data_IF_547180493143
#
_entry.id   IF_547180493143
#
_cell.length_a   1.000
_cell.length_b   1.000
_cell.length_c   1.000
_cell.angle_alpha   90.00
_cell.angle_beta   90.00
_cell.angle_gamma   90.00
#
_symmetry.space_group_name_H-M   'P 1'
#
loop_
_entity.id
_entity.type
_entity.pdbx_description
1 polymer ?
#
# COMPACT_ATOMS: atom_id res chain seq x y z
N UNK A 1 40.52 18.51 32.89
CA UNK A 1 39.21 17.47 32.01
C UNK A 1 38.24 17.44 32.11
N UNK A 2 36.78 17.91 31.29
CA UNK A 2 35.81 17.89 31.60
C UNK A 2 35.15 16.60 31.83
N UNK A 3 34.25 15.59 32.52
CA UNK A 3 34.01 14.39 32.13
C UNK A 3 32.79 14.77 31.38
N UNK A 4 32.23 14.42 30.53
CA UNK A 4 31.39 14.31 29.63
C UNK A 4 30.61 13.14 30.11
N UNK A 5 29.27 13.86 30.72
CA UNK A 5 28.28 13.62 31.13
C UNK A 5 27.71 12.63 30.36
N UNK A 6 27.52 11.40 30.63
CA UNK A 6 26.67 10.33 30.02
C UNK A 6 25.32 10.36 30.14
N UNK A 7 23.82 10.97 29.38
CA UNK A 7 22.85 10.54 29.05
C UNK A 7 22.37 9.47 28.47
N UNK A 8 21.30 8.90 29.81
CA UNK A 8 21.14 7.35 28.76
C UNK A 8 20.19 7.43 27.68
N UNK A 9 20.33 6.80 26.52
CA UNK A 9 20.54 6.49 24.94
C UNK A 9 18.95 7.20 25.08
N UNK A 10 18.11 6.48 25.90
CA UNK A 10 16.41 6.60 25.60
C UNK A 10 16.03 6.61 27.44
N UNK A 11 14.77 7.06 27.07
CA UNK A 11 13.56 7.21 28.38
C UNK A 11 12.99 5.74 28.54
N UNK A 12 13.26 5.09 29.85
CA UNK A 12 12.73 3.60 29.69
C UNK A 12 11.22 3.96 29.45
N UNK A 13 10.14 2.93 28.57
CA UNK A 13 8.50 2.75 28.87
C UNK A 13 8.29 1.39 30.01
N UNK A 14 8.23 1.55 31.24
CA UNK A 14 7.56 0.78 31.89
C UNK A 14 6.25 0.17 31.67
N UNK A 15 5.40 0.54 31.00
CA UNK A 15 3.90 0.18 30.13
C UNK A 15 4.30 -0.90 29.37
N UNK A 16 5.61 -1.50 28.27
CA UNK A 16 5.16 -1.32 27.46
C UNK A 16 5.45 -3.21 27.23
N UNK A 17 3.86 -3.41 26.42
CA UNK A 17 3.61 -4.93 26.75
C UNK A 17 4.19 -5.65 24.82
N UNK A 18 4.22 -6.68 25.12
CA UNK A 18 4.42 -7.22 24.07
C UNK A 18 3.24 -7.20 23.25
N UNK A 19 3.81 -7.39 21.85
CA UNK A 19 2.27 -7.28 20.25
C UNK A 19 1.83 -9.02 20.90
N UNK A 20 0.65 -8.83 20.44
CA UNK A 20 -0.11 -10.14 20.49
C UNK A 20 -0.46 -10.21 19.23
N UNK A 21 -0.99 -11.22 18.64
CA UNK A 21 -1.74 -11.53 17.51
C UNK A 21 -3.40 -12.77 18.13
N UNK A 22 -3.99 -12.50 17.51
CA UNK A 22 -5.07 -13.57 17.63
C UNK A 22 -6.03 -13.73 16.24
N UNK A 23 -6.34 -14.96 15.75
CA UNK A 23 -6.66 -15.40 14.59
C UNK A 23 -7.77 -16.29 14.80
N UNK A 24 -8.99 -15.75 14.19
CA UNK A 24 -9.68 -17.13 13.91
C UNK A 24 -9.95 -17.46 12.20
N UNK A 25 -10.35 -18.59 11.74
CA UNK A 25 -9.85 -19.16 10.70
C UNK A 25 -11.29 -20.65 10.74
N UNK A 26 -11.77 -20.28 9.56
CA UNK A 26 -12.92 -21.12 9.47
C UNK A 26 -13.24 -21.33 7.42
N UNK A 27 -12.90 -22.39 7.27
CA UNK A 27 -12.57 -23.64 6.26
C UNK A 27 -13.32 -24.72 5.79
N UNK A 28 -13.67 -24.82 4.64
CA UNK A 28 -13.94 -25.80 3.87
C UNK A 28 -13.34 -26.57 3.25
N UNK A 29 -13.06 -27.75 3.25
CA UNK A 29 -12.64 -28.57 1.72
C UNK A 29 -13.56 -29.55 1.78
N UNK A 30 -13.56 -29.64 0.21
CA UNK A 30 -14.20 -30.61 -0.49
C UNK A 30 -13.58 -31.05 -1.60
N UNK A 31 -13.68 -33.05 -1.42
CA UNK A 31 -13.40 -33.82 -2.88
C UNK A 31 -14.07 -34.35 -3.18
N UNK A 32 -14.21 -34.31 -4.73
CA UNK A 32 -15.70 -34.74 -5.75
C UNK A 32 -15.43 -35.57 -6.72
N UNK A 33 -16.31 -36.60 -7.34
CA UNK A 33 -15.95 -36.76 -8.48
C UNK A 33 -14.52 -38.00 -8.86
N UNK A 34 -14.43 -38.82 -7.52
CA UNK A 34 -13.15 -39.53 -7.48
C UNK A 34 -12.23 -38.66 -7.09
N UNK A 35 -12.03 -37.74 -6.48
CA UNK A 35 -10.74 -36.86 -6.62
C UNK A 35 -10.28 -35.91 -7.66
N UNK A 36 -10.96 -35.80 -8.53
CA UNK A 36 -11.07 -34.86 -9.67
C UNK A 36 -11.09 -33.65 -9.65
N UNK A 37 -11.99 -33.27 -8.77
CA UNK A 37 -12.20 -32.10 -8.64
C UNK A 37 -11.99 -31.49 -6.97
N UNK A 38 -11.25 -30.70 -6.39
CA UNK A 38 -11.12 -30.41 -5.17
C UNK A 38 -11.52 -28.97 -4.80
N UNK A 39 -12.14 -28.26 -3.86
CA UNK A 39 -12.55 -27.33 -3.59
C UNK A 39 -12.05 -26.62 -2.12
N UNK A 40 -11.37 -25.70 -1.68
CA UNK A 40 -11.27 -25.16 -0.44
C UNK A 40 -11.59 -23.98 -0.58
N UNK A 41 -12.14 -23.17 0.88
CA UNK A 41 -13.10 -22.32 0.76
C UNK A 41 -12.20 -21.54 2.41
N UNK A 42 -12.17 -20.61 2.77
CA UNK A 42 -11.36 -20.39 3.68
C UNK A 42 -11.84 -18.98 4.31
N UNK A 43 -12.25 -18.36 5.32
CA UNK A 43 -12.25 -17.34 5.90
C UNK A 43 -11.26 -17.12 6.90
N UNK A 44 -10.72 -15.97 7.00
CA UNK A 44 -9.66 -16.16 8.19
C UNK A 44 -10.05 -14.33 8.49
N UNK A 45 -9.82 -13.83 9.92
CA UNK A 45 -9.94 -12.90 10.59
C UNK A 45 -8.42 -12.73 11.65
N UNK A 46 -7.05 -11.92 11.11
CA UNK A 46 -6.56 -11.37 12.06
C UNK A 46 -6.23 -10.58 12.89
N UNK A 47 -6.26 -10.61 13.95
CA UNK A 47 -5.98 -8.98 14.94
C UNK A 47 -4.99 -8.58 15.75
N UNK A 48 -4.08 -7.93 14.81
CA UNK A 48 -2.68 -7.89 15.51
C UNK A 48 -2.61 -6.58 16.96
N UNK A 49 -2.84 -6.84 18.26
CA UNK A 49 -2.61 -5.94 19.36
C UNK A 49 -1.40 -5.33 19.62
N UNK A 50 -1.47 -4.23 20.13
CA UNK A 50 -0.48 -3.84 20.67
C UNK A 50 1.44 -3.52 20.21
N UNK A 51 0.72 -2.93 18.68
CA UNK A 51 1.92 -2.82 17.54
C UNK A 51 3.07 -1.82 18.34
N UNK A 52 4.32 -2.44 18.61
CA UNK A 52 5.44 -1.67 18.89
C UNK A 52 5.55 -0.51 17.87
N UNK A 53 5.52 0.59 18.43
CA UNK A 53 6.72 1.40 17.15
C UNK A 53 7.58 2.45 18.04
N UNK A 54 8.35 2.29 17.47
CA UNK A 54 9.47 3.00 17.40
C UNK A 54 10.05 4.58 16.98
N UNK A 55 10.96 5.47 17.21
CA UNK A 55 10.94 7.12 16.64
C UNK A 55 10.00 7.83 16.43
N UNK A 56 9.09 7.73 17.41
CA UNK A 56 7.81 8.44 17.66
C UNK A 56 8.87 10.13 18.03
N UNK A 57 8.89 11.19 17.90
CA UNK A 57 9.90 12.14 17.95
C UNK A 57 9.31 12.49 19.71
N UNK A 58 9.86 12.66 20.15
CA UNK A 58 9.77 13.51 22.06
C UNK A 58 9.39 14.78 22.26
N UNK A 59 8.61 14.99 23.17
CA UNK A 59 8.69 16.68 23.18
C UNK A 59 9.88 16.91 23.28
N UNK A 60 10.31 18.43 22.57
CA UNK A 60 11.73 18.88 22.41
C UNK A 60 12.11 19.26 24.04
N UNK A 61 11.23 18.79 25.11
CA UNK A 61 11.63 19.23 26.49
C UNK A 61 12.70 17.89 27.07
N UNK A 62 11.90 17.24 26.76
CA UNK A 62 12.97 15.61 26.81
C UNK A 62 14.28 15.58 26.63
N UNK A 63 14.69 16.00 25.59
CA UNK A 63 16.08 16.17 25.01
C UNK A 63 16.86 14.53 24.46
N UNK A 64 15.68 13.11 25.12
CA UNK A 64 16.18 12.30 24.61
C UNK A 64 15.67 11.94 23.52
N UNK A 65 15.91 10.35 22.65
CA UNK A 65 15.46 9.43 21.59
C UNK A 65 14.09 8.75 22.23
N UNK A 66 13.12 8.31 21.75
CA UNK A 66 12.12 7.88 21.86
C UNK A 66 12.05 6.35 22.12
N UNK A 67 11.29 5.98 23.24
CA UNK A 67 11.07 4.93 23.87
C UNK A 67 10.05 4.32 22.78
N UNK A 68 10.20 2.87 22.62
CA UNK A 68 9.62 2.32 21.82
C UNK A 68 7.69 2.15 22.71
N UNK A 69 6.83 2.23 22.05
CA UNK A 69 5.66 2.34 22.76
C UNK A 69 4.91 1.70 21.73
N UNK A 70 3.24 0.68 22.50
CA UNK A 70 2.52 0.71 21.92
C UNK A 70 1.20 1.25 21.18
N UNK A 71 1.81 1.28 20.10
CA UNK A 71 0.88 2.60 19.28
C UNK A 71 -0.28 2.26 18.70
N UNK A 72 -0.82 0.97 18.21
CA UNK A 72 -2.06 0.85 17.64
C UNK A 72 -2.13 -0.84 17.47
N UNK A 73 -3.71 -1.18 17.24
CA UNK A 73 -4.18 -2.22 16.46
C UNK A 73 -4.26 -2.09 15.50
N UNK A 74 -4.17 -3.71 14.79
CA UNK A 74 -4.33 -3.64 13.16
C UNK A 74 -5.34 -5.13 13.01
N UNK A 75 -6.00 -5.24 11.90
CA UNK A 75 -6.84 -6.09 11.82
C UNK A 75 -6.48 -6.33 10.35
N UNK A 76 -6.44 -7.60 9.74
CA UNK A 76 -6.89 -8.11 8.81
C UNK A 76 -7.88 -9.18 8.62
N UNK A 77 -8.82 -9.06 7.34
CA UNK A 77 -9.80 -9.91 7.17
C UNK A 77 -9.66 -10.38 5.34
N UNK A 78 -10.54 -11.47 5.09
CA UNK A 78 -10.25 -11.99 4.05
C UNK A 78 -11.02 -13.45 3.68
N UNK A 79 -10.87 -13.54 2.57
CA UNK A 79 -11.70 -15.09 1.86
C UNK A 79 -10.62 -15.63 1.15
N UNK A 80 -10.17 -16.80 0.80
CA UNK A 80 -8.89 -17.61 0.40
C UNK A 80 -10.36 -18.52 -0.19
N UNK A 81 -10.03 -18.71 -1.49
CA UNK A 81 -10.40 -19.67 -2.31
C UNK A 81 -9.58 -20.63 -3.31
N UNK A 82 -10.15 -21.61 -3.57
CA UNK A 82 -8.90 -22.53 -4.11
C UNK A 82 -9.96 -23.75 -5.05
N UNK A 83 -9.73 -23.78 -6.16
CA UNK A 83 -10.20 -24.57 -6.92
C UNK A 83 -9.18 -25.45 -8.02
N UNK A 84 -8.85 -27.02 -7.73
CA UNK A 84 -8.45 -27.74 -8.73
C UNK A 84 -8.98 -28.62 -9.52
N UNK A 85 -9.13 -29.02 -10.55
CA UNK A 85 -9.21 -29.74 -11.33
C UNK A 85 -8.55 -30.68 -12.25
N UNK A 86 -8.23 -32.04 -11.90
CA UNK A 86 -7.27 -33.13 -12.21
C UNK A 86 -7.91 -34.81 -13.12
N UNK A 87 -7.70 -34.54 -14.32
CA UNK A 87 -8.28 -35.69 -14.97
C UNK A 87 -7.20 -36.44 -15.89
N UNK A 88 -7.83 -37.44 -16.89
CA UNK A 88 -6.87 -38.41 -17.82
C UNK A 88 -7.69 -38.53 -18.83
N UNK A 89 -7.06 -38.50 -19.63
CA UNK A 89 -7.43 -39.07 -21.12
C UNK A 89 -6.72 -40.06 -21.84
N UNK A 90 -6.69 -40.88 -22.22
CA UNK A 90 -5.86 -42.05 -21.98
C UNK A 90 -4.65 -41.51 -21.59
N UNK A 91 -3.64 -41.59 -22.25
CA UNK A 91 -2.05 -41.68 -21.94
C UNK A 91 -1.59 -39.81 -21.93
N UNK A 92 -2.84 -38.95 -21.95
CA UNK A 92 -2.96 -37.81 -21.47
C UNK A 92 -3.45 -37.20 -20.31
N UNK A 93 -2.42 -36.62 -19.53
CA UNK A 93 -2.85 -36.18 -17.89
C UNK A 93 -2.79 -34.86 -17.68
N UNK A 94 -4.07 -34.30 -17.56
CA UNK A 94 -4.29 -32.58 -17.28
C UNK A 94 -4.51 -32.18 -16.24
N UNK A 95 -3.89 -31.06 -15.34
CA UNK A 95 -4.85 -30.46 -14.27
C UNK A 95 -4.80 -28.93 -14.14
N UNK A 96 -5.84 -28.56 -14.15
CA UNK A 96 -5.91 -27.18 -14.08
C UNK A 96 -6.57 -26.41 -12.01
N UNK A 97 -5.76 -25.82 -11.75
CA UNK A 97 -5.62 -24.99 -10.51
C UNK A 97 -5.37 -23.64 -9.96
N UNK A 98 -6.47 -23.03 -9.51
CA UNK A 98 -6.39 -21.44 -9.68
C UNK A 98 -6.99 -21.46 -8.02
N UNK A 99 -6.11 -20.04 -7.66
CA UNK A 99 -6.29 -19.80 -6.20
C UNK A 99 -6.94 -18.17 -6.53
N UNK A 100 -7.54 -17.74 -5.17
CA UNK A 100 -8.02 -16.06 -4.90
C UNK A 100 -7.96 -15.77 -3.22
N UNK A 101 -6.76 -14.67 -3.03
CA UNK A 101 -6.94 -14.46 -1.74
C UNK A 101 -7.65 -13.23 -1.58
N UNK A 102 -8.16 -13.10 -1.24
CA UNK A 102 -9.13 -11.37 -0.56
C UNK A 102 -8.08 -11.21 0.47
N UNK A 103 -7.68 -9.44 0.84
CA UNK A 103 -7.35 -8.89 1.81
C UNK A 103 -8.02 -7.53 2.32
N UNK A 104 -8.74 -6.70 3.27
CA UNK A 104 -8.65 -6.26 3.30
C UNK A 104 -8.20 -5.83 4.80
N UNK A 105 -7.42 -4.87 4.98
CA UNK A 105 -6.02 -4.77 5.80
C UNK A 105 -6.80 -2.68 6.76
N UNK A 106 -7.27 -2.90 7.94
CA UNK A 106 -7.58 -2.15 8.39
C UNK A 106 -7.05 -1.43 9.90
N UNK A 107 -6.12 -0.57 10.54
CA UNK A 107 -5.48 0.18 11.53
C UNK A 107 -7.13 0.40 12.55
N UNK A 108 -7.44 -0.29 13.57
CA UNK A 108 -8.54 -0.31 14.60
C UNK A 108 -8.73 0.31 15.75
N UNK A 109 -7.25 1.09 16.06
CA UNK A 109 -7.25 1.46 16.95
C UNK A 109 -5.98 2.21 16.95
N UNK A 110 -5.18 3.24 17.34
CA UNK A 110 -4.07 4.03 17.51
C UNK A 110 -4.21 4.74 18.72
N UNK A 111 -2.82 5.02 19.49
CA UNK A 111 -2.55 5.73 20.94
C UNK A 111 -2.81 7.18 20.96
N UNK A 112 -3.93 7.47 21.65
CA UNK A 112 -4.57 8.66 21.68
C UNK A 112 -3.28 9.75 21.48
N UNK A 113 -2.55 9.71 22.17
CA UNK A 113 -1.51 10.80 21.84
C UNK A 113 -0.71 11.40 20.31
N UNK A 114 -1.78 10.01 19.35
CA UNK A 114 -0.99 10.00 17.97
C UNK A 114 -2.28 10.45 17.38
N UNK A 115 -2.29 11.30 16.35
CA UNK A 115 -3.33 11.93 15.50
C UNK A 115 -2.71 10.55 14.08
N UNK A 116 -1.28 10.55 13.79
CA UNK A 116 -0.86 9.68 12.81
C UNK A 116 0.53 9.22 13.07
N UNK A 117 1.08 8.25 12.16
CA UNK A 117 2.38 8.08 12.43
C UNK A 117 2.58 7.97 11.14
N UNK A 118 3.91 8.75 10.60
CA UNK A 118 4.49 9.28 9.38
C UNK A 118 5.41 8.54 9.08
N UNK A 119 5.83 7.82 7.72
CA UNK A 119 7.05 7.51 7.57
C UNK A 119 8.11 8.57 6.86
N UNK A 120 9.35 7.92 6.69
CA UNK A 120 9.96 8.75 6.07
C UNK A 120 9.86 8.81 4.78
N UNK A 121 9.94 9.40 3.37
CA UNK A 121 9.91 8.79 2.00
C UNK A 121 11.62 9.33 1.84
N UNK A 122 12.31 8.61 0.86
CA UNK A 122 13.77 8.89 0.26
C UNK A 122 13.83 9.70 -0.65
N UNK A 123 12.45 9.93 -1.63
CA UNK A 123 12.50 10.15 -3.26
C UNK A 123 12.71 12.04 -2.91
N UNK A 124 12.90 13.17 -1.68
CA UNK A 124 12.71 14.40 -2.14
C UNK A 124 10.90 14.99 -1.96
N UNK A 125 10.38 13.90 -1.70
CA UNK A 125 8.62 14.47 -2.11
C UNK A 125 8.18 15.14 -0.62
N UNK A 126 8.74 14.12 0.58
CA UNK A 126 8.42 14.65 1.99
C UNK A 126 7.88 13.29 2.40
N UNK A 127 6.99 13.37 3.76
CA UNK A 127 6.09 12.30 3.59
C UNK A 127 5.16 11.96 2.92
N UNK A 128 4.39 10.37 2.44
CA UNK A 128 3.45 10.15 1.97
C UNK A 128 3.15 9.08 2.23
N UNK A 129 3.45 8.00 3.54
CA UNK A 129 2.86 7.11 3.62
C UNK A 129 2.35 6.91 5.63
N UNK A 130 1.41 6.82 5.32
CA UNK A 130 0.99 7.19 7.10
C UNK A 130 0.14 5.72 7.91
N UNK A 131 0.31 5.89 9.09
CA UNK A 131 -0.18 5.04 10.10
C UNK A 131 -1.36 5.89 10.68
N UNK A 132 -2.92 5.79 10.26
CA UNK A 132 -3.51 6.19 10.89
C UNK A 132 -5.10 5.34 11.18
N UNK A 133 -5.59 6.04 12.22
CA UNK A 133 -7.02 4.79 12.53
C UNK A 133 -8.01 4.86 11.31
N UNK A 134 -8.92 4.00 10.88
CA UNK A 134 -9.80 4.11 9.92
C UNK A 134 -9.29 3.39 8.61
N UNK A 135 -7.91 3.93 8.19
CA UNK A 135 -7.38 3.43 6.95
C UNK A 135 -6.55 1.64 7.37
N UNK A 136 -6.19 1.67 6.05
CA UNK A 136 -5.01 0.52 5.88
C UNK A 136 -3.71 0.64 6.00
N UNK A 137 -2.78 0.42 6.66
CA UNK A 137 -1.27 0.35 7.21
C UNK A 137 -0.53 0.97 6.07
N UNK A 138 0.13 2.22 6.45
CA UNK A 138 0.95 3.05 5.37
C UNK A 138 0.37 3.37 4.20
N UNK A 139 -1.19 3.36 4.12
CA UNK A 139 -1.52 4.31 2.85
C UNK A 139 -1.20 5.62 2.77
N UNK A 140 -0.98 6.03 1.32
CA UNK A 140 -0.48 6.70 0.65
C UNK A 140 -1.52 7.80 0.73
N UNK A 141 -1.24 8.69 1.51
CA UNK A 141 -1.84 10.22 1.55
C UNK A 141 -1.60 11.37 0.72
N UNK A 142 -2.31 12.48 0.08
CA UNK A 142 -2.27 13.28 -0.86
C UNK A 142 -3.24 14.25 -1.30
N UNK A 143 -2.83 14.30 -2.75
CA UNK A 143 -4.16 15.48 -2.86
C UNK A 143 -5.06 14.78 -4.34
N UNK A 144 -6.09 14.84 -4.81
CA UNK A 144 -6.45 14.06 -5.31
C UNK A 144 -6.83 15.32 -6.62
N UNK A 145 -6.14 15.28 -7.95
CA UNK A 145 -6.07 15.59 -8.94
C UNK A 145 -7.05 15.46 -9.80
N UNK A 146 -7.85 16.30 -10.26
CA UNK A 146 -9.22 16.13 -11.26
C UNK A 146 -8.98 16.19 -12.59
N UNK A 147 -7.71 17.11 -12.82
CA UNK A 147 -7.44 17.16 -13.98
C UNK A 147 -6.36 18.29 -14.56
N UNK A 148 -6.00 18.75 -15.45
CA UNK A 148 -4.99 19.62 -16.00
C UNK A 148 -5.82 21.19 -16.69
N UNK A 149 -5.57 21.99 -15.76
CA UNK A 149 -6.50 23.25 -16.75
C UNK A 149 -5.28 23.69 -17.83
N UNK A 150 -6.72 23.69 -19.10
CA UNK A 150 -5.82 23.60 -20.44
C UNK A 150 -5.70 24.82 -20.84
N UNK A 151 -5.75 26.03 -19.94
CA UNK A 151 -5.01 27.34 -20.16
C UNK A 151 -3.95 27.29 -19.91
N UNK A 152 -3.89 27.04 -18.38
CA UNK A 152 -2.36 27.07 -17.72
C UNK A 152 -1.08 26.18 -17.58
N UNK A 153 -2.07 25.03 -18.41
CA UNK A 153 -1.05 23.30 -17.94
C UNK A 153 -1.00 23.27 -16.35
N UNK A 154 -1.55 23.79 -15.29
CA UNK A 154 -1.46 23.78 -13.86
C UNK A 154 -2.34 22.49 -13.84
N UNK A 155 -2.52 21.41 -12.85
CA UNK A 155 -2.86 20.97 -12.31
C UNK A 155 -3.87 21.06 -11.62
N UNK A 156 -5.23 20.50 -11.63
CA UNK A 156 -6.21 21.22 -10.79
C UNK A 156 -6.34 19.90 -9.35
N UNK A 157 -6.63 20.28 -8.48
CA UNK A 157 -6.89 19.67 -6.87
C UNK A 157 -8.46 19.94 -6.43
N UNK A 158 -8.81 19.10 -6.20
CA UNK A 158 -10.15 18.73 -5.12
C UNK A 158 -9.86 19.68 -4.09
N UNK A 159 -10.73 20.83 -3.59
CA UNK A 159 -10.75 21.01 -2.02
C UNK A 159 -11.63 20.20 -1.59
N UNK A 160 -11.23 19.61 -0.36
CA UNK A 160 -11.79 18.64 0.36
C UNK A 160 -12.46 19.57 1.77
N UNK A 161 -12.17 20.68 1.31
CA UNK A 161 -13.14 21.01 2.92
C UNK A 161 -13.69 22.73 2.58
N UNK A 162 -13.74 22.38 1.14
CA UNK A 162 -14.34 23.57 0.33
C UNK A 162 -14.29 25.08 1.28
N UNK A 163 -12.84 25.29 1.53
CA UNK A 163 -12.52 26.65 1.75
C UNK A 163 -12.01 27.42 0.89
N UNK A 164 -11.72 27.18 -0.48
CA UNK A 164 -11.23 27.57 -1.42
C UNK A 164 -9.51 27.81 -1.53
N UNK A 165 -8.95 27.00 -0.72
CA UNK A 165 -7.55 27.34 -0.08
C UNK A 165 -7.09 26.12 -0.50
N UNK A 166 -6.28 25.11 -1.50
CA UNK A 166 -5.73 23.27 -1.59
C UNK A 166 -4.35 23.83 -0.40
N UNK A 167 -4.53 22.92 0.36
CA UNK A 167 -4.14 23.06 1.74
C UNK A 167 -3.64 21.46 2.36
N UNK A 168 -2.60 21.36 3.37
CA UNK A 168 -2.68 20.25 4.10
C UNK A 168 -4.17 19.35 4.40
N UNK A 169 -5.09 20.35 4.54
CA UNK A 169 -6.09 19.44 5.28
C UNK A 169 -7.46 18.72 4.02
N UNK A 170 -7.16 19.10 2.65
CA UNK A 170 -7.53 18.67 1.57
C UNK A 170 -6.46 17.46 0.89
N UNK A 171 -5.79 17.01 1.59
CA UNK A 171 -4.93 15.88 1.33
C UNK A 171 -5.55 14.61 2.11
N UNK A 172 -6.30 13.64 1.23
CA UNK A 172 -7.07 12.13 1.71
C UNK A 172 -6.05 11.17 0.86
N UNK A 173 -6.67 9.86 1.05
CA UNK A 173 -5.88 8.16 1.25
C UNK A 173 -6.12 8.57 -0.99
N UNK A 174 -4.68 8.51 -1.35
CA UNK A 174 -5.00 8.49 -2.57
C UNK A 174 -4.56 7.25 -3.24
N UNK A 175 -4.42 5.80 -2.01
CA UNK A 175 -3.80 4.62 -2.34
C UNK A 175 -3.19 4.11 -1.36
N UNK A 176 -3.38 2.72 -1.45
CA UNK A 176 -2.71 1.60 -1.07
C UNK A 176 -1.78 0.72 -1.62
N UNK A 177 -0.34 0.23 -1.01
CA UNK A 177 0.37 -0.71 -1.52
C UNK A 177 -0.14 -2.14 -1.55
N UNK A 178 -1.55 -2.66 -0.33
CA UNK A 178 -2.21 -3.72 -0.03
C UNK A 178 -2.79 -3.81 -1.10
N UNK A 179 -2.96 -5.10 -1.88
CA UNK A 179 -3.72 -5.52 -2.88
C UNK A 179 -5.14 -6.14 -2.34
N UNK A 180 -6.21 -5.64 -3.10
CA UNK A 180 -7.34 -6.19 -2.74
C UNK A 180 -7.63 -8.07 -2.76
N UNK A 181 -6.95 -8.25 -3.45
CA UNK A 181 -6.71 -9.78 -4.03
C UNK A 181 -5.47 -9.75 -4.53
N UNK A 182 -5.12 -11.31 -4.38
CA UNK A 182 -4.13 -12.09 -4.87
C UNK A 182 -4.47 -13.22 -6.11
N UNK A 183 -4.46 -13.86 -7.31
CA UNK A 183 -4.89 -14.95 -7.75
C UNK A 183 -3.71 -15.20 -8.34
N UNK A 184 -3.87 -17.19 -8.45
CA UNK A 184 -2.88 -17.49 -9.04
C UNK A 184 -3.91 -18.81 -10.72
N UNK A 185 -3.13 -18.96 -11.52
CA UNK A 185 -3.43 -20.35 -12.18
C UNK A 185 -2.43 -21.64 -12.87
N UNK A 186 -2.25 -22.03 -12.08
CA UNK A 186 -1.60 -22.83 -12.72
C UNK A 186 -1.73 -24.30 -13.56
N UNK A 187 -1.51 -24.89 -14.79
CA UNK A 187 -2.21 -25.46 -16.15
C UNK A 187 -1.04 -26.59 -15.91
N UNK A 188 -1.14 -27.57 -15.80
CA UNK A 188 -0.18 -28.62 -16.21
C UNK A 188 -0.82 -30.63 -17.17
N UNK A 189 -0.23 -30.48 -18.09
CA UNK A 189 -0.41 -31.30 -19.39
C UNK A 189 1.10 -32.46 -19.00
N UNK A 190 0.55 -33.76 -19.24
CA UNK A 190 1.91 -34.79 -19.48
C UNK A 190 1.51 -35.54 -20.50
N UNK A 191 2.34 -35.92 -21.87
CA UNK A 191 1.58 -36.93 -22.86
C UNK A 191 2.85 -37.49 -23.13
N UNK A 192 3.15 -38.44 -23.13
CA UNK A 192 4.01 -39.68 -23.77
C UNK A 192 5.59 -39.10 -23.90
N UNK A 193 5.78 -38.75 -22.24
CA UNK A 193 7.38 -38.34 -22.42
C UNK A 193 7.02 -36.77 -22.25
N UNK A 194 6.50 -36.14 -22.63
CA UNK A 194 6.46 -34.70 -22.77
C UNK A 194 5.48 -34.16 -21.30
N UNK A 195 6.28 -33.42 -20.51
CA UNK A 195 5.42 -32.72 -19.62
C UNK A 195 5.30 -30.92 -20.36
N UNK A 196 4.19 -29.96 -19.62
CA UNK A 196 4.14 -29.08 -19.48
C UNK A 196 3.59 -28.45 -18.75
N UNK A 197 4.26 -27.22 -17.93
CA UNK A 197 3.25 -26.68 -17.12
C UNK A 197 3.56 -24.54 -17.15
N UNK A 198 2.01 -24.42 -17.17
CA UNK A 198 1.99 -23.22 -17.25
C UNK A 198 1.64 -22.13 -16.16
N UNK A 199 2.14 -21.41 -15.33
CA UNK A 199 1.76 -20.65 -14.21
C UNK A 199 1.40 -19.03 -14.53
N UNK A 200 0.62 -18.86 -14.05
CA UNK A 200 0.29 -17.45 -13.51
C UNK A 200 -0.07 -16.72 -12.36
N UNK A 201 0.63 -15.79 -11.98
CA UNK A 201 -0.23 -15.02 -10.48
C UNK A 201 -0.14 -13.41 -11.03
N UNK A 202 -1.03 -12.98 -10.13
CA UNK A 202 -1.31 -11.44 -10.35
C UNK A 202 -1.82 -10.50 -8.90
N UNK A 203 -1.80 -9.93 -8.81
CA UNK A 203 -2.21 -8.75 -7.66
C UNK A 203 -3.34 -7.38 -8.21
N UNK A 204 -4.23 -7.18 -7.65
CA UNK A 204 -5.72 -5.85 -7.84
C UNK A 204 -5.42 -5.71 -6.70
N UNK A 205 -5.53 -4.12 -7.27
CA UNK A 205 -5.93 -2.90 -6.09
C UNK A 205 -5.12 -2.64 -5.55
N UNK A 206 -4.02 -3.20 -5.23
CA UNK A 206 -2.60 -2.29 -4.91
C UNK A 206 -1.98 -1.18 -6.10
N UNK A 207 -1.77 0.15 -4.99
CA UNK A 207 -1.24 1.24 -5.82
C UNK A 207 0.24 1.33 -5.41
N UNK A 208 1.49 1.67 -6.53
CA UNK A 208 2.62 2.13 -7.06
C UNK A 208 3.32 3.37 -7.11
N UNK A 209 3.66 3.85 -6.09
CA UNK A 209 3.74 5.31 -6.16
C UNK A 209 5.40 5.47 -6.83
N UNK A 210 4.73 6.23 -8.28
CA UNK A 210 5.83 6.28 -9.69
C UNK A 210 7.10 7.50 -9.45
N UNK A 211 7.83 6.89 -8.04
CA UNK A 211 8.81 7.88 -7.90
C UNK A 211 10.07 8.19 -8.93
N UNK A 212 9.85 8.24 -10.36
CA UNK A 212 10.96 8.31 -11.23
C UNK A 212 11.08 8.97 -11.53
N UNK A 213 9.59 10.50 -11.37
CA UNK A 213 9.98 12.00 -11.33
C UNK A 213 9.99 12.65 -10.25
N UNK A 214 11.24 13.16 -10.37
CA UNK A 214 11.79 13.38 -9.10
C UNK A 214 11.68 15.16 -8.92
N UNK A 215 11.21 16.16 -8.47
CA UNK A 215 11.31 17.58 -8.19
C UNK A 215 12.75 17.97 -8.21
N UNK A 216 13.47 17.34 -7.91
CA UNK A 216 14.48 17.97 -7.40
C UNK A 216 16.12 17.69 -9.02
N UNK A 217 15.42 17.22 -9.67
CA UNK A 217 15.80 17.13 -11.31
C UNK A 217 15.18 16.99 -12.51
N UNK A 218 14.37 18.80 -12.93
CA UNK A 218 14.44 19.02 -13.52
C UNK A 218 14.83 19.28 -14.82
N UNK A 219 15.94 19.11 -14.74
CA UNK A 219 16.21 18.68 -16.06
C UNK A 219 17.24 17.55 -16.37
N UNK A 220 16.69 16.26 -15.58
CA UNK A 220 16.44 14.74 -15.78
C UNK A 220 15.45 14.36 -17.03
N UNK A 221 16.15 13.12 -17.53
CA UNK A 221 15.04 12.84 -18.55
C UNK A 221 13.73 12.26 -17.92
N UNK A 222 12.97 12.65 -18.49
CA UNK A 222 11.84 12.10 -18.45
C UNK A 222 11.10 10.73 -19.00
N UNK A 223 10.35 10.13 -19.06
CA UNK A 223 9.83 8.81 -19.66
C UNK A 223 8.85 10.18 -21.15
N UNK A 224 9.14 9.13 -22.48
CA UNK A 224 8.62 9.48 -23.72
C UNK A 224 6.54 10.30 -23.64
N UNK A 225 6.52 9.01 -22.26
CA UNK A 225 4.72 9.25 -21.99
C UNK A 225 4.42 10.73 -21.92
N UNK A 226 5.19 10.49 -20.64
CA UNK A 226 5.15 12.30 -19.87
C UNK A 226 5.79 13.44 -20.90
N UNK A 227 6.49 12.82 -21.65
CA UNK A 227 6.83 14.15 -22.26
C UNK A 227 5.53 14.35 -23.84
N UNK A 228 5.83 12.84 -24.13
CA UNK A 228 4.18 13.74 -25.41
C UNK A 228 3.18 13.72 -24.66
N UNK A 229 2.40 13.42 -23.48
CA UNK A 229 1.18 13.42 -23.05
C UNK A 229 1.52 14.69 -22.55
N UNK A 230 2.61 15.92 -22.05
CA UNK A 230 2.62 16.78 -21.45
C UNK A 230 1.88 18.14 -22.01
N UNK A 231 1.03 18.68 -20.93
CA UNK A 231 0.53 20.15 -21.54
C UNK A 231 1.62 21.33 -22.28
N UNK A 232 1.55 21.48 -23.66
CA UNK A 232 2.14 22.52 -24.41
C UNK A 232 1.77 24.08 -24.69
N UNK A 233 -0.06 24.19 -24.88
CA UNK A 233 -0.05 25.39 -25.52
C UNK A 233 -1.66 25.37 -24.74
N UNK A 234 -1.92 26.67 -24.52
CA UNK A 234 -3.58 26.93 -24.15
C UNK A 234 -4.20 26.58 -25.19
N UNK A 235 -5.21 25.71 -24.33
CA UNK A 235 -6.33 24.86 -25.04
C UNK A 235 -6.09 23.15 -25.29
N UNK A 236 -4.97 22.94 -24.92
CA UNK A 236 -4.89 21.72 -24.98
C UNK A 236 -5.48 20.72 -23.60
N UNK A 237 -5.52 20.00 -24.35
CA UNK A 237 -6.27 18.25 -23.36
C UNK A 237 -5.03 17.63 -22.92
N UNK A 238 -4.47 18.32 -22.14
CA UNK A 238 -3.50 17.37 -22.05
C UNK A 238 -4.01 16.89 -21.08
N UNK A 239 -3.06 15.26 -20.39
CA UNK A 239 -2.92 14.43 -19.70
C UNK A 239 -2.32 14.64 -18.47
N UNK A 240 -0.63 14.95 -18.95
CA UNK A 240 -0.31 15.70 -17.88
C UNK A 240 0.13 17.18 -17.81
N UNK A 241 0.83 17.56 -16.28
CA UNK A 241 0.69 18.85 -16.37
C UNK A 241 1.89 19.52 -17.60
N UNK A 242 2.05 20.88 -17.39
CA UNK A 242 3.15 21.34 -18.33
C UNK A 242 4.33 20.78 -17.74
N UNK A 243 5.10 20.95 -18.03
CA UNK A 243 7.42 21.30 -17.77
C UNK A 243 6.97 22.14 -16.44
N UNK A 244 7.41 22.01 -15.42
CA UNK A 244 7.35 23.09 -14.01
C UNK A 244 5.69 23.60 -13.65
N UNK A 245 5.16 22.88 -13.37
CA UNK A 245 3.88 23.57 -13.06
C UNK A 245 3.95 24.44 -11.70
N UNK A 246 2.80 25.05 -11.33
CA UNK A 246 2.65 25.82 -10.08
C UNK A 246 2.04 24.95 -9.40
N UNK A 247 2.56 24.53 -8.07
CA UNK A 247 2.25 23.12 -6.87
C UNK A 247 2.90 22.29 -7.09
N UNK A 248 4.14 22.52 -7.81
CA UNK A 248 4.96 20.68 -8.31
C UNK A 248 5.27 19.78 -7.32
N UNK A 249 5.14 20.60 -6.09
CA UNK A 249 5.12 19.36 -4.97
C UNK A 249 3.73 18.53 -4.87
N UNK A 250 2.98 19.24 -4.85
CA UNK A 250 1.33 19.09 -4.63
C UNK A 250 1.29 18.03 -5.74
N UNK A 251 1.59 18.11 -6.99
CA UNK A 251 1.32 16.95 -8.12
C UNK A 251 2.16 16.09 -7.93
N UNK A 252 3.21 16.17 -7.05
CA UNK A 252 3.88 14.43 -7.04
C UNK A 252 3.44 13.80 -5.89
N UNK A 253 2.35 14.82 -5.08
CA UNK A 253 1.83 13.44 -4.05
C UNK A 253 0.43 13.71 -4.35
N UNK A 254 0.09 13.58 -5.52
CA UNK A 254 -1.54 13.05 -6.35
C UNK A 254 -1.53 11.91 -7.10
N UNK A 255 -3.06 11.76 -6.56
CA UNK A 255 -3.53 10.56 -8.31
C UNK A 255 -4.10 10.90 -8.86
#
# INVERSE_FOLDING_TARGET
>A
AYETGSLPPATGNYDLKWETSEQIDLGIDLRMLNDRLSFGFDYYEKKTKDLIVTGITPSLIVGNTTSPMNAGNVKNSGFEFELSWRDNIKDFNYSIKGNIATLKNKVTYLHETLERIESTTSAGIGVMNYFEEGHPIWYMRGYECTGIDSQTGDPIFKDMNDDGIIGDADQTEIGSAIPDFTYGITLTAAWKGFDLTIFGSGSHGNDVFAGYNRTSRMKANTLKEFYDGRWTTAGDNAKYARSNPSNYDKYLKSS
#
